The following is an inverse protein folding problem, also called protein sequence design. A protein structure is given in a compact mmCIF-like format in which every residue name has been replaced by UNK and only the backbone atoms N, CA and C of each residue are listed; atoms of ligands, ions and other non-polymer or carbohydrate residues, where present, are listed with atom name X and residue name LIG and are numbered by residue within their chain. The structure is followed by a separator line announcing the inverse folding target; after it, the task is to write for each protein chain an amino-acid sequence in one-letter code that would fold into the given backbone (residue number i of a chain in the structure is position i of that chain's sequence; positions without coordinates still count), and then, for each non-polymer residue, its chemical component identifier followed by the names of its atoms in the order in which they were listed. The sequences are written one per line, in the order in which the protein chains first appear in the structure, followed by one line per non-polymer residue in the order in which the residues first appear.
data_IF_056905660473
#
_entry.id   IF_056905660473
#
_cell.length_a   1.000
_cell.length_b   1.000
_cell.length_c   1.000
_cell.angle_alpha   90.00
_cell.angle_beta   90.00
_cell.angle_gamma   90.00
#
_symmetry.space_group_name_H-M   'P 1'
#
loop_
_entity.id
_entity.type
_entity.pdbx_description
1 polymer ?
#
# COMPACT_ATOMS: atom_id res chain seq x y z
N UNK A 1 10.43 8.33 17.91
CA UNK A 1 10.97 9.52 17.28
C UNK A 1 11.02 9.40 15.54
N UNK A 2 10.47 10.60 15.36
CA UNK A 2 9.84 10.59 13.60
C UNK A 2 11.04 10.27 12.95
N UNK A 3 11.37 9.48 11.80
CA UNK A 3 12.35 9.09 11.07
C UNK A 3 11.57 10.36 9.60
N UNK A 4 12.63 11.22 8.51
CA UNK A 4 12.23 11.52 7.46
C UNK A 4 13.32 11.37 6.63
N UNK A 5 13.38 10.79 5.42
CA UNK A 5 13.85 10.33 4.21
C UNK A 5 13.72 11.33 2.95
N UNK A 6 14.66 11.96 2.90
CA UNK A 6 14.12 12.88 1.60
C UNK A 6 15.14 12.28 0.00
N UNK A 7 14.94 11.56 -0.39
CA UNK A 7 16.09 11.33 -2.14
C UNK A 7 15.92 12.38 -3.11
N UNK A 8 16.71 13.10 -3.35
CA UNK A 8 16.78 14.10 -3.98
C UNK A 8 17.67 13.74 -5.73
N UNK A 9 17.00 14.12 -6.74
CA UNK A 9 17.54 13.37 -7.95
C UNK A 9 18.23 14.33 -8.17
N UNK A 10 19.34 14.28 -8.36
CA UNK A 10 20.56 15.60 -8.68
C UNK A 10 21.34 15.07 -10.45
N UNK A 11 20.93 14.01 -10.87
CA UNK A 11 21.18 13.98 -12.70
C UNK A 11 20.48 12.30 -12.64
N UNK A 12 20.02 12.38 -14.26
CA UNK A 12 19.62 11.26 -14.23
C UNK A 12 19.79 10.88 -15.56
N UNK A 13 19.88 9.30 -15.83
CA UNK A 13 20.16 8.83 -17.24
C UNK A 13 18.84 8.24 -17.52
N UNK A 14 18.54 8.26 -18.73
CA UNK A 14 17.37 7.34 -19.34
C UNK A 14 17.44 5.89 -18.68
N UNK A 15 17.99 5.33 -19.28
CA UNK A 15 18.80 3.65 -18.85
C UNK A 15 18.48 3.25 -17.85
N UNK A 16 18.44 4.54 -16.22
CA UNK A 16 18.98 3.94 -14.81
C UNK A 16 17.69 5.15 -14.08
N UNK A 17 16.43 4.76 -14.37
CA UNK A 17 15.83 5.72 -14.08
C UNK A 17 15.65 5.93 -11.96
N UNK A 18 15.40 6.93 -11.64
CA UNK A 18 15.87 7.43 -10.09
C UNK A 18 14.46 6.76 -9.49
N UNK A 19 13.90 6.30 -9.32
CA UNK A 19 13.18 5.11 -8.60
C UNK A 19 13.70 4.42 -7.26
N UNK A 20 14.17 3.11 -8.42
CA UNK A 20 15.02 1.73 -7.85
C UNK A 20 16.03 2.72 -6.71
N UNK A 21 17.01 3.17 -7.98
CA UNK A 21 18.18 4.17 -7.46
C UNK A 21 17.52 4.81 -5.82
N UNK A 22 16.27 5.44 -5.75
CA UNK A 22 15.96 6.27 -4.60
C UNK A 22 15.83 5.06 -3.13
N UNK A 23 14.76 3.98 -3.98
CA UNK A 23 15.20 2.83 -2.47
C UNK A 23 16.12 2.38 -2.37
N UNK A 24 17.00 2.19 -3.24
CA UNK A 24 18.23 1.43 -2.79
C UNK A 24 19.33 2.35 -1.68
N UNK A 25 19.18 3.42 -2.25
CA UNK A 25 20.06 4.55 -1.82
C UNK A 25 19.36 4.96 -0.53
N UNK A 26 18.18 5.21 -0.08
CA UNK A 26 17.23 5.22 1.22
C UNK A 26 17.34 4.56 2.39
N UNK A 27 17.64 3.06 1.36
CA UNK A 27 17.89 1.47 2.54
C UNK A 27 19.39 1.58 3.05
N UNK A 28 20.33 1.93 1.73
CA UNK A 28 21.49 2.27 2.34
C UNK A 28 21.89 3.18 3.11
N UNK A 29 21.06 4.65 3.74
CA UNK A 29 21.56 5.48 4.57
C UNK A 29 20.79 4.94 5.85
N UNK A 30 20.22 4.71 5.90
CA UNK A 30 19.17 4.47 6.96
C UNK A 30 19.84 3.05 7.44
N UNK A 31 20.37 2.15 6.73
CA UNK A 31 21.56 0.66 7.27
C UNK A 31 22.40 1.24 7.96
N UNK A 32 23.41 2.56 7.48
CA UNK A 32 24.34 2.56 7.82
C UNK A 32 24.60 3.58 8.56
N UNK A 33 23.35 4.58 9.25
CA UNK A 33 22.74 4.89 10.41
C UNK A 33 23.28 4.54 11.67
N UNK A 34 22.85 5.02 12.52
CA UNK A 34 22.89 4.63 13.89
C UNK A 34 21.33 4.59 14.54
N UNK A 35 20.64 4.62 13.25
CA UNK A 35 18.68 5.04 13.48
C UNK A 35 18.31 2.87 13.55
N UNK A 36 17.21 2.86 14.90
CA UNK A 36 17.72 1.29 14.81
C UNK A 36 16.62 0.74 13.73
N UNK A 37 16.95 0.87 12.34
CA UNK A 37 16.55 -0.04 11.18
C UNK A 37 16.85 -1.57 10.85
N UNK A 38 15.64 -1.92 11.02
CA UNK A 38 16.01 -3.94 11.18
C UNK A 38 16.31 -4.47 10.09
N UNK A 39 17.39 -4.20 8.95
CA UNK A 39 17.66 -4.93 8.26
C UNK A 39 17.70 -4.10 6.91
N UNK A 40 18.33 -3.79 5.62
CA UNK A 40 17.95 -3.33 4.74
C UNK A 40 17.29 -3.80 3.51
N UNK A 41 17.03 -2.94 2.96
CA UNK A 41 16.15 -3.15 1.13
C UNK A 41 16.46 -3.02 0.38
N UNK A 42 16.14 -3.98 -0.65
CA UNK A 42 16.79 -3.70 -2.25
C UNK A 42 15.43 -3.41 -2.69
N UNK A 43 15.73 -2.94 -3.88
CA UNK A 43 14.66 -2.68 -4.82
C UNK A 43 15.15 -2.87 -6.41
N UNK A 44 14.33 -3.11 -7.37
CA UNK A 44 14.57 -3.35 -8.61
C UNK A 44 13.60 -3.38 -9.75
N UNK A 45 13.35 -3.46 -11.45
CA UNK A 45 12.56 -3.35 -11.82
C UNK A 45 12.71 -4.62 -12.38
N UNK A 46 11.68 -5.11 -13.23
CA UNK A 46 11.46 -6.28 -14.22
C UNK A 46 10.65 -6.32 -14.80
N UNK A 47 11.46 -6.87 -16.40
CA UNK A 47 10.83 -6.85 -17.95
C UNK A 47 10.80 -8.34 -18.09
N UNK A 48 10.08 -8.21 -19.14
CA UNK A 48 9.66 -9.86 -19.94
C UNK A 48 9.31 -9.40 -21.52
N UNK A 49 11.09 -9.87 -21.78
CA UNK A 49 11.18 -9.97 -23.46
C UNK A 49 11.02 -10.88 -24.27
N UNK A 50 10.57 -11.51 -25.07
CA UNK A 50 11.06 -12.62 -25.81
C UNK A 50 11.16 -13.95 -25.16
N UNK A 51 9.93 -13.78 -23.46
CA UNK A 51 10.73 -14.87 -22.91
C UNK A 51 11.38 -15.15 -22.36
N UNK A 52 11.96 -13.62 -21.59
CA UNK A 52 13.14 -13.97 -20.80
C UNK A 52 12.71 -12.71 -19.92
N UNK A 53 13.03 -13.00 -18.68
CA UNK A 53 13.18 -11.93 -17.76
C UNK A 53 14.35 -11.00 -17.61
N UNK A 54 14.03 -9.97 -17.65
CA UNK A 54 15.40 -8.93 -17.36
C UNK A 54 15.34 -8.10 -16.16
N UNK A 55 16.37 -8.08 -15.27
CA UNK A 55 16.18 -7.30 -14.04
C UNK A 55 17.20 -5.88 -14.69
N UNK A 56 16.14 -4.72 -14.34
CA UNK A 56 16.56 -3.16 -14.79
C UNK A 56 16.76 -2.87 -15.84
N UNK A 57 15.78 -3.47 -16.69
CA UNK A 57 15.72 -2.90 -18.14
C UNK A 57 15.71 -1.76 -19.08
N UNK A 58 16.95 -1.51 -19.68
CA UNK A 58 16.82 -0.40 -20.51
C UNK A 58 15.75 0.51 -21.17
N UNK A 59 15.79 1.56 -21.23
CA UNK A 59 14.73 2.33 -22.02
C UNK A 59 14.13 1.41 -23.14
N UNK A 60 15.00 1.28 -24.41
CA UNK A 60 15.03 0.73 -25.53
C UNK A 60 14.39 -1.16 -24.93
N UNK A 61 14.88 -1.78 -23.90
CA UNK A 61 14.10 -2.80 -23.00
C UNK A 61 12.98 -2.76 -22.91
N UNK A 62 12.21 -1.94 -22.23
CA UNK A 62 11.36 -1.30 -21.47
C UNK A 62 10.36 -1.32 -23.03
N UNK A 63 10.53 -0.64 -23.78
CA UNK A 63 9.42 -0.17 -25.22
C UNK A 63 9.22 -1.45 -25.82
N UNK A 64 10.12 -2.64 -25.70
CA UNK A 64 9.84 -3.92 -26.10
C UNK A 64 9.11 -4.93 -24.81
N UNK A 65 9.34 -4.43 -23.21
CA UNK A 65 8.50 -5.28 -22.33
C UNK A 65 7.17 -5.56 -22.31
N UNK A 66 6.58 -6.73 -22.31
CA UNK A 66 5.35 -6.64 -21.78
C UNK A 66 4.65 -6.67 -20.99
N UNK A 67 6.09 -6.88 -19.76
CA UNK A 67 5.82 -6.59 -18.42
C UNK A 67 6.76 -5.53 -17.80
N UNK A 68 6.15 -4.84 -17.10
CA UNK A 68 6.67 -3.11 -16.19
C UNK A 68 6.59 -3.99 -14.59
N UNK A 69 7.53 -4.65 -13.70
CA UNK A 69 7.23 -4.66 -12.39
C UNK A 69 8.35 -4.06 -11.77
N UNK A 70 8.00 -3.05 -10.50
CA UNK A 70 9.24 -2.44 -9.64
C UNK A 70 8.63 -3.88 -7.92
N UNK A 71 9.53 -4.16 -7.68
CA UNK A 71 10.02 -5.25 -7.37
C UNK A 71 10.60 -4.82 -5.84
N UNK A 72 10.10 -4.72 -4.43
CA UNK A 72 11.29 -4.63 -3.32
C UNK A 72 11.39 -5.49 -2.18
N UNK A 73 11.76 -5.33 -1.24
CA UNK A 73 12.01 -6.38 -0.26
C UNK A 73 13.35 -6.58 0.84
N UNK A 74 13.44 -7.69 1.41
CA UNK A 74 14.28 -8.04 2.53
C UNK A 74 14.67 -9.01 1.89
N UNK A 75 15.88 -9.58 2.32
CA UNK A 75 17.03 -10.94 2.17
C UNK A 75 15.67 -11.92 2.00
N UNK A 76 14.79 -11.97 2.87
CA UNK A 76 13.76 -13.04 3.44
C UNK A 76 12.38 -12.67 2.80
N UNK A 77 12.44 -11.69 2.25
CA UNK A 77 10.66 -11.64 1.47
C UNK A 77 10.55 -10.46 1.03
N UNK A 78 9.54 -10.99 0.04
CA UNK A 78 9.45 -9.62 -1.23
C UNK A 78 7.92 -8.80 -0.35
N UNK A 79 8.43 -6.97 -0.22
CA UNK A 79 7.48 -6.43 0.81
C UNK A 79 6.81 -5.43 -0.13
N UNK A 80 6.81 -5.47 -1.44
CA UNK A 80 6.28 -4.16 -2.54
C UNK A 80 6.41 -5.18 -3.63
N UNK A 81 5.19 -5.11 -4.69
CA UNK A 81 5.15 -5.23 -5.74
C UNK A 81 4.36 -4.04 -6.38
N UNK A 82 4.57 -3.82 -7.78
CA UNK A 82 3.94 -2.69 -8.22
C UNK A 82 4.70 -2.84 -9.72
N UNK A 83 3.28 -2.53 -10.58
CA UNK A 83 3.62 -2.74 -12.08
C UNK A 83 2.42 -3.17 -13.21
N UNK A 84 2.51 -3.52 -13.89
CA UNK A 84 1.35 -4.45 -15.05
C UNK A 84 1.80 -4.78 -15.79
N UNK A 85 1.25 -6.03 -16.34
CA UNK A 85 1.94 -6.89 -17.48
C UNK A 85 0.77 -7.06 -18.87
N UNK A 86 0.80 -7.20 -19.72
CA UNK A 86 0.09 -7.18 -20.82
C UNK A 86 -0.05 -8.72 -21.53
N UNK A 87 -1.20 -9.33 -20.70
CA UNK A 87 -1.66 -10.75 -20.57
C UNK A 87 -0.61 -11.62 -20.68
N UNK A 88 0.29 -11.44 -19.74
CA UNK A 88 0.89 -12.42 -18.89
C UNK A 88 0.49 -13.50 -17.95
N UNK A 89 0.73 -14.77 -18.73
CA UNK A 89 -0.36 -15.65 -17.39
C UNK A 89 0.44 -15.19 -15.50
N UNK A 90 -0.25 -15.72 -14.24
CA UNK A 90 -0.20 -15.28 -13.37
C UNK A 90 1.58 -16.31 -13.07
N UNK A 91 1.59 -17.38 -13.49
CA UNK A 91 2.60 -17.98 -13.18
C UNK A 91 4.06 -17.00 -13.88
N UNK A 92 3.91 -16.74 -14.70
CA UNK A 92 5.01 -16.21 -15.37
C UNK A 92 5.44 -14.53 -14.81
N UNK A 93 4.52 -14.26 -14.01
CA UNK A 93 4.36 -12.77 -13.36
C UNK A 93 4.86 -12.82 -11.63
N UNK A 94 4.39 -14.42 -11.29
CA UNK A 94 5.15 -14.94 -10.27
C UNK A 94 7.20 -15.17 -10.31
N UNK A 95 7.01 -15.99 -11.99
CA UNK A 95 8.72 -15.75 -11.43
C UNK A 95 9.41 -14.71 -11.61
N UNK A 96 8.83 -13.62 -12.42
CA UNK A 96 9.66 -12.53 -12.48
C UNK A 96 9.52 -11.48 -11.23
N UNK A 97 8.73 -11.45 -10.10
CA UNK A 97 8.91 -11.40 -9.04
C UNK A 97 10.03 -11.83 -8.35
N UNK A 98 10.08 -13.35 -8.34
CA UNK A 98 11.05 -14.18 -7.56
C UNK A 98 12.43 -14.02 -8.00
N UNK A 99 12.33 -13.88 -9.65
CA UNK A 99 13.64 -13.25 -10.01
C UNK A 99 13.97 -11.87 -9.67
N UNK A 100 13.20 -10.60 -9.42
CA UNK A 100 13.77 -9.73 -8.91
C UNK A 100 13.98 -9.29 -7.80
N UNK A 101 13.46 -10.64 -6.67
CA UNK A 101 13.73 -10.94 -5.32
C UNK A 101 15.03 -11.94 -5.04
N UNK A 102 15.67 -12.14 -6.23
CA UNK A 102 17.20 -12.91 -6.05
C UNK A 102 18.24 -12.20 -6.35
N UNK A 103 18.23 -10.92 -7.07
CA UNK A 103 19.21 -9.80 -7.08
C UNK A 103 18.52 -8.62 -6.12
N UNK A 104 17.70 -8.59 -5.47
CA UNK A 104 17.29 -7.87 -4.15
C UNK A 104 18.28 -8.55 -3.55
N UNK A 105 18.02 -9.75 -2.80
CA UNK A 105 19.16 -10.43 -1.82
C UNK A 105 20.61 -10.31 -2.33
N UNK A 106 21.01 -9.96 -3.09
CA UNK A 106 22.29 -9.56 -3.49
C UNK A 106 22.40 -7.64 -3.36
N UNK A 107 21.57 -6.74 -3.19
CA UNK A 107 21.63 -5.47 -3.21
C UNK A 107 21.43 -5.82 -1.46
N UNK A 108 20.99 -6.25 -0.96
CA UNK A 108 20.90 -6.50 0.74
C UNK A 108 22.29 -6.33 1.47
N UNK A 109 22.70 -7.67 0.76
CA UNK A 109 23.94 -8.31 1.05
C UNK A 109 24.98 -7.23 0.72
N UNK A 110 25.32 -6.79 -0.58
CA UNK A 110 26.18 -5.50 -0.34
C UNK A 110 26.17 -4.26 0.46
N UNK A 111 24.83 -3.88 0.91
CA UNK A 111 24.01 -2.74 2.24
C UNK A 111 24.69 -3.26 3.26
N UNK A 112 24.94 -4.39 3.57
CA UNK A 112 25.18 -5.18 4.51
C UNK A 112 26.79 -5.04 4.73
N UNK A 113 27.37 -5.77 3.93
CA UNK A 113 28.77 -5.70 3.85
C UNK A 113 29.43 -4.04 3.81
N UNK A 114 28.57 -2.96 3.01
CA UNK A 114 28.90 -1.58 3.23
C UNK A 114 28.56 -0.98 4.76
N UNK A 115 27.58 -1.14 5.52
CA UNK A 115 27.61 -0.74 6.93
C UNK A 115 28.87 -1.18 8.04
N UNK A 116 28.91 -2.72 7.59
CA UNK A 116 30.66 -3.47 8.25
C UNK A 116 31.79 -2.79 7.83
N UNK A 117 32.07 -2.66 6.52
CA UNK A 117 33.46 -1.62 6.53
C UNK A 117 33.15 0.02 7.05
N UNK A 118 32.14 0.54 7.03
CA UNK A 118 31.59 1.96 7.49
C UNK A 118 32.29 1.94 8.81
N UNK A 119 31.55 0.51 9.52
CA UNK A 119 32.18 -0.14 11.04
C UNK A 119 33.35 -0.25 11.49
N UNK A 120 34.17 -0.47 10.42
CA UNK A 120 35.12 -0.70 10.93
C UNK A 120 36.80 0.26 10.85
N UNK A 121 35.94 0.78 9.61
CA UNK A 121 36.32 2.48 9.45
C UNK A 121 35.85 3.57 10.38
N UNK A 122 35.39 3.24 11.45
CA UNK A 122 34.75 4.17 12.75
C UNK A 122 33.84 5.45 12.02
N UNK A 123 33.32 5.06 10.72
CA UNK A 123 32.43 6.38 9.60
C UNK A 123 30.99 5.93 10.07
N UNK A 124 30.58 5.47 10.98
CA UNK A 124 29.18 5.27 11.57
C UNK A 124 29.23 4.26 13.05
N UNK A 125 28.38 4.42 13.46
CA UNK A 125 28.08 3.70 14.65
C UNK A 125 27.46 2.67 14.81
N UNK A 126 27.04 2.04 16.19
CA UNK A 126 26.43 0.91 16.18
C UNK A 126 24.40 1.26 16.51
N UNK A 127 23.63 0.62 16.21
CA UNK A 127 22.34 0.71 16.29
C UNK A 127 21.99 1.08 17.48
N UNK A 128 21.39 2.09 17.84
CA UNK A 128 20.41 2.87 19.74
C UNK A 128 19.44 1.20 19.24
N UNK A 129 19.37 1.52 20.74
CA UNK A 129 18.66 0.45 20.72
C UNK A 129 17.03 1.16 21.59
N UNK A 130 15.84 0.94 20.97
CA UNK A 130 14.81 1.86 20.92
C UNK A 130 14.44 1.56 22.40
N UNK A 131 13.84 2.44 22.86
CA UNK A 131 12.92 1.99 24.12
C UNK A 131 11.41 2.30 23.61
N UNK A 132 10.94 0.47 23.60
CA UNK A 132 9.61 0.61 23.12
C UNK A 132 8.97 0.69 24.31
N UNK A 133 8.01 1.27 23.88
CA UNK A 133 6.53 1.83 25.16
C UNK A 133 6.11 -0.23 25.12
N UNK A 134 5.23 -0.41 26.42
CA UNK A 134 4.72 -1.40 26.47
C UNK A 134 3.95 -1.23 27.74
N UNK A 135 2.58 -1.88 27.41
CA UNK A 135 1.38 -1.56 27.76
C UNK A 135 1.29 -2.03 29.41
N UNK A 136 0.66 -1.59 30.39
CA UNK A 136 0.98 -2.84 31.80
C UNK A 136 0.42 -4.08 31.24
N UNK A 137 1.15 -5.07 32.17
CA UNK A 137 0.66 -6.14 31.58
C UNK A 137 -0.93 -6.71 32.39
N UNK A 138 -0.70 -6.24 33.73
CA UNK A 138 -2.26 -6.57 34.02
C UNK A 138 -3.08 -5.50 33.73
N UNK A 139 -3.34 -4.60 32.72
CA UNK A 139 -4.50 -3.71 32.58
C UNK A 139 -4.47 -4.60 30.91
N UNK A 140 -3.54 -4.83 30.10
CA UNK A 140 -3.23 -5.78 28.82
C UNK A 140 -4.11 -7.30 29.40
N UNK A 141 -4.13 -7.90 30.33
CA UNK A 141 -4.79 -8.97 30.52
C UNK A 141 -6.11 -9.01 30.89
N UNK A 142 -6.56 -7.77 32.02
CA UNK A 142 -7.54 -7.28 32.21
C UNK A 142 -8.91 -6.70 31.04
N UNK A 143 -7.92 -6.43 30.15
CA UNK A 143 -9.31 -5.97 28.98
C UNK A 143 -9.18 -7.08 28.30
N UNK A 144 -8.00 -7.87 27.89
CA UNK A 144 -8.26 -8.86 27.00
C UNK A 144 -9.67 -9.78 27.84
N UNK A 145 -9.32 -9.79 28.99
CA UNK A 145 -10.31 -10.92 29.60
C UNK A 145 -11.98 -10.40 29.56
N UNK A 146 -12.05 -9.32 29.21
CA UNK A 146 -13.70 -8.58 29.29
C UNK A 146 -13.82 -8.63 27.96
N UNK A 147 -12.85 -8.31 26.98
CA UNK A 147 -13.79 -8.39 25.53
C UNK A 147 -13.48 -9.40 24.90
N UNK A 148 -12.51 -10.09 24.67
CA UNK A 148 -12.44 -11.48 24.04
C UNK A 148 -13.56 -12.23 23.57
N UNK A 149 -14.28 -13.06 24.41
CA UNK A 149 -15.33 -13.71 23.62
C UNK A 149 -16.92 -12.53 23.21
N UNK A 150 -16.59 -11.25 23.85
CA UNK A 150 -17.99 -10.78 23.36
C UNK A 150 -17.96 -10.29 21.62
N UNK A 151 -16.15 -9.35 21.46
CA UNK A 151 -15.98 -9.28 20.16
C UNK A 151 -15.98 -10.64 19.32
N UNK A 152 -15.71 -11.65 19.40
CA UNK A 152 -15.91 -12.87 18.95
C UNK A 152 -17.66 -13.48 18.07
N UNK A 153 -18.39 -12.61 19.32
CA UNK A 153 -19.97 -12.64 18.84
C UNK A 153 -20.02 -11.27 17.76
N UNK A 154 -19.43 -10.45 18.02
CA UNK A 154 -19.93 -8.96 17.63
C UNK A 154 -18.90 -9.12 16.32
N UNK A 155 -17.90 -9.65 16.22
CA UNK A 155 -17.09 -9.37 14.66
C UNK A 155 -18.10 -10.13 13.55
N UNK A 156 -18.89 -11.40 14.04
CA UNK A 156 -20.21 -12.18 13.25
C UNK A 156 -20.98 -11.79 12.66
N UNK A 157 -21.06 -10.14 13.35
CA UNK A 157 -22.31 -9.51 12.38
C UNK A 157 -22.55 -9.31 10.81
N UNK A 158 -23.40 -9.71 10.45
CA UNK A 158 -23.03 -9.75 8.56
C UNK A 158 -22.85 -8.35 7.97
N UNK A 159 -24.48 -7.81 8.65
CA UNK A 159 -24.42 -5.89 8.24
C UNK A 159 -23.22 -5.39 8.65
N UNK A 160 -22.38 -4.75 7.94
CA UNK A 160 -21.21 -3.75 8.12
C UNK A 160 -21.53 -2.64 9.13
N UNK A 161 -22.64 -2.07 8.77
CA UNK A 161 -23.10 -0.63 9.46
C UNK A 161 -23.30 -0.96 11.12
N UNK A 162 -24.24 -2.27 11.37
CA UNK A 162 -24.23 -2.83 12.44
C UNK A 162 -23.48 -3.36 13.07
N UNK A 163 -22.49 -4.21 12.74
CA UNK A 163 -21.05 -4.68 12.95
C UNK A 163 -19.99 -3.68 13.80
N UNK A 164 -20.04 -2.52 12.93
CA UNK A 164 -19.58 -1.69 13.54
C UNK A 164 -19.88 -0.69 14.55
N UNK A 165 -21.25 -0.34 14.50
CA UNK A 165 -22.08 0.33 15.09
C UNK A 165 -22.12 -0.59 16.84
N UNK A 166 -21.98 -2.18 16.66
CA UNK A 166 -21.73 -2.57 17.63
C UNK A 166 -20.30 -3.44 18.48
N UNK A 167 -19.12 -2.82 17.54
CA UNK A 167 -18.06 -2.76 17.96
C UNK A 167 -17.68 -1.72 18.39
N UNK A 168 -18.04 -0.35 17.98
CA UNK A 168 -18.30 0.82 18.70
C UNK A 168 -18.54 1.14 20.27
N UNK A 169 -19.59 0.62 20.09
CA UNK A 169 -20.08 0.37 21.59
C UNK A 169 -19.50 -0.34 22.28
N UNK A 170 -19.61 -0.99 22.03
CA UNK A 170 -18.25 -2.32 23.20
C UNK A 170 -17.13 -1.52 23.21
N UNK A 171 -16.29 -1.01 22.66
CA UNK A 171 -15.25 -0.08 23.22
C UNK A 171 -15.55 1.28 23.76
N UNK A 172 -16.64 1.41 23.52
CA UNK A 172 -17.20 2.72 24.45
C UNK A 172 -17.36 2.20 25.44
N UNK A 173 -18.18 1.00 26.20
CA UNK A 173 -18.40 0.33 27.45
C UNK A 173 -17.07 -0.19 28.04
N UNK A 174 -15.93 -0.76 27.10
CA UNK A 174 -14.69 -1.21 27.75
C UNK A 174 -13.83 -0.24 28.27
N UNK A 175 -13.64 1.45 27.52
CA UNK A 175 -13.09 2.33 28.17
C UNK A 175 -13.77 2.48 29.26
N UNK A 176 -15.04 2.76 29.44
CA UNK A 176 -15.70 3.21 30.87
C UNK A 176 -15.81 2.34 31.52
N UNK A 177 -15.19 1.00 31.47
CA UNK A 177 -15.44 0.11 32.40
C UNK A 177 -13.95 0.11 33.21
N UNK A 178 -13.17 0.30 32.27
CA UNK A 178 -11.56 0.78 32.72
C UNK A 178 -10.91 2.08 33.49
N UNK A 179 -11.77 2.77 32.80
CA UNK A 179 -11.42 4.64 33.16
C UNK A 179 -11.25 4.62 34.50
N UNK A 180 -12.34 3.92 35.37
CA UNK A 180 -12.44 4.08 36.96
C UNK A 180 -10.93 3.77 37.54
N UNK A 181 -10.63 2.75 37.13
CA UNK A 181 -9.56 2.42 37.86
C UNK A 181 -7.97 2.82 36.77
N UNK A 182 -7.82 3.49 35.90
CA UNK A 182 -6.72 3.45 35.27
C UNK A 182 -7.19 4.63 34.19
N UNK A 183 -7.38 6.17 34.97
CA UNK A 183 -7.92 7.03 33.92
C UNK A 183 -6.71 7.79 33.09
N UNK A 184 -5.70 7.63 33.77
CA UNK A 184 -4.45 7.85 31.99
C UNK A 184 -4.16 7.18 31.48
N UNK A 185 -5.00 5.83 31.34
CA UNK A 185 -4.50 5.20 30.37
C UNK A 185 -5.40 4.23 29.22
N UNK A 186 -6.84 5.72 28.70
CA UNK A 186 -7.52 5.43 27.78
C UNK A 186 -6.61 5.05 26.31
N UNK A 187 -5.59 5.46 25.84
CA UNK A 187 -5.22 5.11 24.70
C UNK A 187 -4.63 3.44 24.62
N UNK A 188 -4.24 3.05 25.75
CA UNK A 188 -3.72 1.70 26.32
C UNK A 188 -4.94 0.76 25.89
N UNK A 189 -5.64 1.09 26.85
CA UNK A 189 -7.48 0.11 26.71
C UNK A 189 -7.65 0.49 25.32
N UNK A 190 -7.72 1.00 24.75
CA UNK A 190 -7.98 1.26 23.28
C UNK A 190 -7.13 0.72 22.26
N UNK A 191 -5.97 0.45 22.61
CA UNK A 191 -5.03 -0.03 21.49
C UNK A 191 -4.81 -1.48 21.98
N UNK A 192 -5.10 -2.24 22.81
CA UNK A 192 -5.62 -3.75 23.65
C UNK A 192 -6.72 -4.05 23.04
N UNK A 193 -7.99 -3.30 22.85
CA UNK A 193 -9.26 -3.25 22.20
C UNK A 193 -8.84 -3.67 20.57
N UNK A 194 -8.15 -2.80 19.97
CA UNK A 194 -7.67 -3.06 18.92
C UNK A 194 -6.90 -3.99 18.22
N UNK A 195 -5.41 -4.54 19.25
CA UNK A 195 -5.12 -5.56 19.01
C UNK A 195 -5.68 -7.33 19.38
N UNK A 196 -6.61 -6.82 20.59
CA UNK A 196 -7.51 -8.43 20.42
C UNK A 196 -8.71 -8.57 19.06
N UNK A 197 -9.39 -7.35 18.88
CA UNK A 197 -10.30 -7.39 17.44
C UNK A 197 -9.58 -7.60 16.59
N UNK A 198 -8.25 -7.37 16.27
CA UNK A 198 -7.68 -7.85 14.64
C UNK A 198 -7.34 -9.24 14.76
N UNK A 199 -6.78 -9.45 16.24
CA UNK A 199 -6.49 -11.17 16.51
C UNK A 199 -7.73 -11.86 16.04
N UNK A 200 -8.49 -11.89 16.69
CA UNK A 200 -10.04 -12.61 16.34
C UNK A 200 -10.14 -12.71 15.04
N UNK A 201 -10.21 -11.37 14.12
CA UNK A 201 -10.08 -11.16 12.82
C UNK A 201 -9.64 -12.21 12.11
N UNK A 202 -8.29 -12.03 11.94
CA UNK A 202 -7.30 -12.57 11.53
C UNK A 202 -7.29 -14.34 11.66
N UNK A 203 -7.35 -14.63 12.65
CA UNK A 203 -7.92 -16.27 13.24
C UNK A 203 -9.07 -16.67 12.34
N UNK A 204 -10.27 -15.71 12.33
CA UNK A 204 -11.13 -15.98 11.62
C UNK A 204 -11.17 -16.44 10.10
N UNK A 205 -10.55 -15.84 9.45
CA UNK A 205 -10.35 -15.75 8.64
C UNK A 205 -9.32 -16.91 8.11
N UNK A 206 -8.09 -16.54 8.93
CA UNK A 206 -6.93 -17.58 8.47
C UNK A 206 -7.07 -19.32 8.75
N UNK A 207 -7.73 -19.63 9.95
CA UNK A 207 -7.86 -20.82 10.47
C UNK A 207 -9.22 -21.32 10.36
N UNK A 208 -10.54 -20.47 10.78
CA UNK A 208 -11.84 -21.08 10.82
C UNK A 208 -12.38 -20.61 9.35
N UNK A 209 -11.50 -20.19 8.26
CA UNK A 209 -11.88 -19.85 7.34
C UNK A 209 -13.41 -18.97 7.11
N UNK A 210 -13.73 -18.33 8.08
CA UNK A 210 -14.90 -17.25 8.07
C UNK A 210 -14.80 -16.01 7.79
N UNK A 211 -15.00 -15.15 6.71
CA UNK A 211 -15.03 -14.20 6.58
C UNK A 211 -16.18 -13.01 7.99
N UNK A 212 -15.72 -12.16 8.07
CA UNK A 212 -16.85 -11.15 9.20
C UNK A 212 -18.34 -11.47 8.63
N UNK A 213 -18.48 -11.01 6.78
CA UNK A 213 -19.46 -10.67 6.67
C UNK A 213 -19.86 -11.97 6.25
N UNK A 214 -19.93 -12.82 6.49
CA UNK A 214 -20.21 -14.59 5.93
C UNK A 214 -19.95 -14.76 4.40
N UNK A 215 -19.46 -14.26 3.68
CA UNK A 215 -18.72 -14.98 2.43
C UNK A 215 -18.17 -15.90 2.61
N UNK A 216 -18.00 -16.67 1.50
CA UNK A 216 -16.78 -18.05 1.53
C UNK A 216 -15.38 -17.02 0.66
N UNK A 217 -14.25 -17.72 1.16
CA UNK A 217 -12.76 -16.87 1.17
C UNK A 217 -12.69 -16.28 -0.21
N UNK A 218 -12.88 -17.15 -1.39
CA UNK A 218 -13.47 -16.89 -2.68
C UNK A 218 -14.34 -15.97 -3.47
N UNK A 219 -15.06 -15.47 -2.34
CA UNK A 219 -16.55 -15.00 -3.06
C UNK A 219 -16.44 -12.95 -2.70
N UNK A 220 -16.69 -12.77 -3.81
CA UNK A 220 -16.39 -11.70 -4.48
C UNK A 220 -18.00 -10.74 -3.75
N UNK A 221 -17.66 -9.77 -3.56
CA UNK A 221 -19.16 -8.89 -3.10
C UNK A 221 -20.06 -8.40 -3.77
N UNK A 222 -21.19 -8.81 -4.03
CA UNK A 222 -21.72 -8.06 -5.70
C UNK A 222 -21.78 -6.78 -6.39
N UNK A 223 -21.50 -6.80 -7.22
CA UNK A 223 -21.05 -6.09 -8.19
C UNK A 223 -22.11 -5.46 -9.43
N UNK A 224 -22.54 -4.24 -9.20
CA UNK A 224 -23.29 -3.47 -10.44
C UNK A 224 -22.45 -2.37 -11.15
N UNK A 225 -22.53 -2.38 -12.69
CA UNK A 225 -22.05 -0.98 -12.93
C UNK A 225 -23.22 -0.60 -13.92
N UNK A 226 -23.12 0.96 -13.96
CA UNK A 226 -24.38 1.92 -14.92
C UNK A 226 -23.64 2.84 -15.77
N UNK A 227 -23.90 2.68 -16.39
CA UNK A 227 -23.83 3.56 -17.63
C UNK A 227 -24.83 5.04 -17.86
N UNK A 228 -24.33 6.32 -18.23
CA UNK A 228 -24.89 7.43 -18.16
C UNK A 228 -26.21 7.72 -17.37
N UNK A 229 -25.10 7.97 -16.28
CA UNK A 229 -26.51 8.32 -14.86
C UNK A 229 -26.62 9.57 -14.75
N UNK A 230 -25.34 11.00 -15.34
CA UNK A 230 -25.30 11.76 -15.40
C UNK A 230 -25.87 12.60 -16.82
N UNK A 231 -27.07 13.52 -17.28
CA UNK A 231 -27.23 13.38 -18.33
C UNK A 231 -26.13 14.67 -19.02
N UNK A 232 -24.97 15.25 -18.89
CA UNK A 232 -24.65 16.28 -19.41
C UNK A 232 -23.34 16.67 -19.33
N UNK A 233 -22.17 15.10 -18.76
CA UNK A 233 -21.32 14.84 -19.14
C UNK A 233 -21.04 14.24 -20.65
N UNK A 234 -19.85 14.14 -20.71
CA UNK A 234 -19.11 13.36 -21.85
C UNK A 234 -19.69 11.99 -21.71
N UNK A 235 -19.45 11.38 -20.35
CA UNK A 235 -19.60 10.26 -20.35
C UNK A 235 -19.53 9.73 -18.98
N UNK A 236 -20.58 8.89 -18.29
CA UNK A 236 -20.12 8.89 -16.45
C UNK A 236 -20.61 7.22 -16.19
N UNK A 237 -20.32 6.65 -15.34
CA UNK A 237 -20.47 5.52 -14.84
C UNK A 237 -20.75 5.17 -13.19
N UNK A 238 -21.19 4.88 -12.86
CA UNK A 238 -21.58 4.25 -11.51
C UNK A 238 -21.07 2.86 -11.45
N UNK A 239 -20.22 2.65 -10.34
CA UNK A 239 -20.04 1.45 -9.69
C UNK A 239 -20.01 1.14 -8.41
N UNK A 240 -20.67 -0.14 -7.93
CA UNK A 240 -21.13 -0.87 -7.02
C UNK A 240 -20.72 -1.92 -6.25
N UNK A 241 -19.52 -1.85 -5.51
CA UNK A 241 -19.26 -3.32 -5.00
C UNK A 241 -20.05 -3.46 -3.39
N UNK A 242 -21.15 -4.36 -2.76
CA UNK A 242 -21.10 -4.25 -1.99
C UNK A 242 -21.82 -2.65 -1.35
N UNK A 243 -21.46 -2.07 -0.24
CA UNK A 243 -22.19 -1.07 0.39
C UNK A 243 -21.07 0.30 -0.50
N UNK A 244 -20.02 0.22 -0.83
CA UNK A 244 -18.77 0.96 -1.68
C UNK A 244 -19.88 1.57 -3.08
N UNK A 245 -19.24 2.52 -3.40
CA UNK A 245 -20.24 3.09 -4.89
C UNK A 245 -18.73 4.32 -5.28
N UNK A 246 -18.57 4.42 -6.64
CA UNK A 246 -17.70 5.06 -6.71
C UNK A 246 -18.76 5.54 -8.59
N UNK A 247 -18.24 7.07 -8.53
CA UNK A 247 -18.87 7.77 -9.42
C UNK A 247 -17.91 8.09 -9.97
N UNK A 248 -17.68 7.55 -11.44
CA UNK A 248 -16.99 8.33 -12.48
C UNK A 248 -17.38 9.07 -13.53
N UNK A 249 -16.80 10.19 -13.74
CA UNK A 249 -17.34 10.93 -14.86
C UNK A 249 -16.15 11.35 -16.11
N UNK A 250 -16.40 11.05 -16.78
CA UNK A 250 -15.64 11.63 -17.98
C UNK A 250 -15.59 12.82 -18.82
N UNK A 251 -14.66 13.46 -19.34
CA UNK A 251 -14.70 14.54 -20.01
C UNK A 251 -13.61 14.22 -21.37
N UNK A 252 -14.15 14.19 -22.46
CA UNK A 252 -13.48 14.71 -23.40
C UNK A 252 -12.42 16.02 -23.82
N UNK A 253 -11.53 15.60 -24.15
CA UNK A 253 -10.80 17.04 -24.76
C UNK A 253 -9.94 16.55 -26.00
N UNK A 254 -9.90 17.92 -26.87
CA UNK A 254 -8.83 18.09 -28.03
C UNK A 254 -7.55 17.82 -27.78
N UNK A 255 -6.80 17.35 -28.89
CA UNK A 255 -5.11 16.59 -28.76
C UNK A 255 -4.54 17.94 -28.12
N UNK A 256 -4.44 19.30 -27.60
CA UNK A 256 -3.81 20.15 -27.28
C UNK A 256 -4.89 20.30 -25.92
N UNK A 257 -5.19 19.33 -25.20
CA UNK A 257 -5.61 19.39 -23.99
C UNK A 257 -4.79 18.19 -23.20
N UNK A 258 -4.12 17.59 -24.14
CA UNK A 258 -3.18 16.56 -23.64
C UNK A 258 -2.16 17.47 -22.10
N UNK A 259 -1.53 16.07 -21.15
CA UNK A 259 -0.77 17.12 -20.04
C UNK A 259 0.78 16.60 -20.15
N UNK A 260 1.02 18.14 -20.78
CA UNK A 260 2.53 17.88 -20.88
C UNK A 260 3.12 17.55 -19.81
N UNK A 261 4.39 16.09 -20.13
CA UNK A 261 5.02 16.06 -18.99
C UNK A 261 6.14 16.52 -19.00
N UNK A 262 7.08 17.55 -18.21
CA UNK A 262 8.10 18.16 -18.43
C UNK A 262 9.10 17.60 -17.11
N UNK A 263 8.96 16.33 -16.69
CA UNK A 263 9.55 15.50 -15.79
C UNK A 263 10.85 15.13 -16.29
N UNK A 264 11.64 14.23 -15.53
CA UNK A 264 12.93 13.56 -15.65
C UNK A 264 12.37 12.22 -16.21
N UNK A 265 11.42 11.75 -16.83
CA UNK A 265 11.04 10.58 -17.36
C UNK A 265 11.38 11.23 -19.04
N UNK A 266 10.61 9.77 -19.91
CA UNK A 266 11.00 10.03 -21.49
C UNK A 266 9.48 10.42 -22.46
N UNK A 267 8.38 10.32 -21.27
CA UNK A 267 7.41 10.62 -21.60
C UNK A 267 6.93 12.43 -21.54
N UNK A 268 6.94 13.06 -22.65
CA UNK A 268 6.53 13.94 -23.16
C UNK A 268 4.99 14.98 -23.22
N UNK A 269 4.21 14.00 -23.01
CA UNK A 269 2.70 14.20 -23.17
C UNK A 269 1.48 13.04 -22.72
N UNK A 270 0.81 13.39 -21.90
CA UNK A 270 -0.43 12.26 -21.66
C UNK A 270 -1.69 12.55 -22.16
N UNK A 271 -2.24 11.52 -22.99
CA UNK A 271 -3.92 11.76 -23.12
C UNK A 271 -4.52 11.46 -22.03
N UNK A 272 -4.18 10.65 -21.45
CA UNK A 272 -5.28 10.00 -20.01
C UNK A 272 -4.58 10.12 -18.97
N UNK A 273 -5.96 11.05 -18.41
CA UNK A 273 -5.28 11.49 -16.89
C UNK A 273 -6.98 10.82 -15.97
N UNK A 274 -6.15 10.02 -15.19
CA UNK A 274 -7.25 9.72 -14.14
C UNK A 274 -7.43 10.31 -12.88
N UNK A 275 -8.14 11.19 -12.46
CA UNK A 275 -7.96 12.15 -11.03
C UNK A 275 -9.33 11.20 -10.01
N UNK A 276 -8.77 10.82 -8.70
CA UNK A 276 -9.17 9.99 -7.70
C UNK A 276 -9.66 11.09 -6.51
N UNK A 277 -10.97 11.52 -6.42
CA UNK A 277 -11.20 12.45 -5.35
C UNK A 277 -11.85 11.28 -4.17
N UNK A 278 -11.60 11.19 -2.73
CA UNK A 278 -12.07 10.69 -1.50
C UNK A 278 -12.47 11.84 -0.64
N UNK A 279 -13.52 12.78 -0.93
CA UNK A 279 -14.35 13.73 0.17
C UNK A 279 -14.69 13.00 1.61
N UNK A 280 -14.15 13.48 2.72
CA UNK A 280 -14.55 13.61 3.96
C UNK A 280 -16.28 12.93 4.30
N UNK A 281 -17.09 13.43 3.51
CA UNK A 281 -18.50 12.71 3.48
C UNK A 281 -18.72 11.22 3.04
N UNK A 282 -17.71 10.97 2.22
CA UNK A 282 -17.57 9.78 1.47
C UNK A 282 -17.32 8.55 2.92
N UNK A 283 -16.92 8.86 3.83
CA UNK A 283 -17.22 8.08 5.53
C UNK A 283 -17.69 9.08 6.18
N UNK A 284 -18.48 9.66 6.29
CA UNK A 284 -19.20 10.18 7.26
C UNK A 284 -18.87 11.30 8.14
N UNK A 285 -17.70 11.93 7.65
CA UNK A 285 -16.63 12.53 8.43
C UNK A 285 -16.95 14.27 8.26
N UNK A 286 -16.58 14.90 8.70
CA UNK A 286 -16.83 16.48 8.90
C UNK A 286 -15.53 16.94 8.66
N UNK A 287 -14.53 17.08 7.64
CA UNK A 287 -13.09 17.90 7.68
C UNK A 287 -12.91 18.83 6.57
N UNK A 288 -12.23 19.69 6.59
CA UNK A 288 -11.72 20.62 5.53
C UNK A 288 -11.68 19.94 4.36
N UNK A 289 -12.26 20.41 3.22
CA UNK A 289 -12.29 19.75 1.69
C UNK A 289 -10.87 20.72 1.13
N UNK A 290 -9.68 20.14 1.33
CA UNK A 290 -8.87 20.74 0.21
C UNK A 290 -8.36 19.63 -0.74
N UNK A 291 -7.45 20.09 -1.46
CA UNK A 291 -7.14 19.12 -2.75
C UNK A 291 -6.31 17.50 -2.22
N UNK A 292 -6.61 16.59 -3.45
CA UNK A 292 -6.51 15.32 -2.84
C UNK A 292 -5.16 15.34 -1.94
N UNK A 293 -4.58 14.44 -1.12
CA UNK A 293 -3.71 13.61 -0.61
C UNK A 293 -2.65 13.28 -1.28
N UNK A 294 -1.28 12.43 -0.81
CA UNK A 294 -0.70 11.47 -1.45
C UNK A 294 -1.34 10.03 -1.72
N UNK A 295 -2.29 10.03 -1.19
CA UNK A 295 -3.00 8.84 -0.66
C UNK A 295 -4.05 8.46 -1.86
N UNK A 296 -4.84 9.46 -2.39
CA UNK A 296 -5.82 10.27 -3.61
C UNK A 296 -4.88 9.76 -4.88
N UNK A 297 -3.58 11.11 -4.90
CA UNK A 297 -3.24 10.79 -6.23
C UNK A 297 -2.25 9.54 -6.11
N UNK A 298 -1.76 8.41 -5.47
CA UNK A 298 -1.28 7.36 -5.68
C UNK A 298 -2.26 6.44 -5.93
N UNK A 299 -3.65 6.40 -5.14
CA UNK A 299 -4.97 5.44 -6.08
C UNK A 299 -5.29 5.89 -7.11
N UNK A 300 -5.76 6.83 -7.08
CA UNK A 300 -5.80 7.63 -8.74
C UNK A 300 -4.37 7.04 -10.05
N UNK A 301 -3.51 6.89 -9.62
CA UNK A 301 -2.49 6.49 -10.25
C UNK A 301 -2.66 4.93 -10.54
N UNK A 302 -2.78 4.44 -9.30
CA UNK A 302 -3.15 2.64 -9.66
C UNK A 302 -4.59 2.71 -10.76
N UNK A 303 -5.58 3.47 -10.00
CA UNK A 303 -6.64 3.65 -11.60
C UNK A 303 -6.63 3.51 -12.80
N UNK A 304 -5.63 4.35 -13.11
CA UNK A 304 -5.27 4.63 -14.40
C UNK A 304 -4.51 4.30 -15.03
N UNK A 305 -3.26 3.34 -14.26
CA UNK A 305 -2.48 2.34 -15.04
C UNK A 305 -3.58 0.65 -15.18
N UNK A 306 -4.39 0.65 -14.09
CA UNK A 306 -5.69 -0.53 -14.65
C UNK A 306 -5.95 -0.18 -15.58
N UNK A 307 -6.81 1.17 -16.06
CA UNK A 307 -7.32 1.42 -16.95
C UNK A 307 -6.84 1.64 -18.52
N UNK A 308 -5.81 2.27 -18.84
CA UNK A 308 -4.58 2.56 -19.80
C UNK A 308 -4.85 1.21 -20.64
N UNK A 309 -5.00 0.08 -20.64
CA UNK A 309 -4.91 -1.18 -21.53
C UNK A 309 -6.17 -1.00 -21.91
N UNK A 310 -7.21 -0.56 -21.95
CA UNK A 310 -8.84 -0.46 -22.17
C UNK A 310 -9.12 0.93 -23.29
N UNK A 311 -7.82 1.99 -22.70
CA UNK A 311 -8.56 3.38 -23.69
C UNK A 311 -8.13 2.77 -25.32
N UNK A 312 -8.94 3.67 -25.76
CA UNK A 312 -8.54 3.22 -27.48
C UNK A 312 -7.49 3.76 -27.85
N UNK A 313 -6.95 2.79 -28.93
CA UNK A 313 -5.88 3.25 -29.65
C UNK A 313 -5.98 4.96 -30.51
N UNK A 314 -4.79 5.40 -31.13
CA UNK A 314 -4.93 6.38 -31.99
C UNK A 314 -5.19 6.39 -32.73
N UNK A 315 -5.76 5.16 -33.79
CA UNK A 315 -6.07 4.75 -35.07
C UNK A 315 -7.26 5.12 -35.20
#
# INVERSE_FOLDING_TARGET
NDVHVVATVLSVDQDNPPDVASIVGASAALHISDIPFRGPIGGVSVGYIDGEFIVNPTQEQNEKSKMHFVVAGTADAVMMVEGGADEIPEEECLEAIMTGHETIKEIVRFIEDFRREALELGLTKEKQVPVLYQVDPELEQAVRDFVTDRLKEVVLTKDKLEREARIDALREETLNNFLETYPDNAKDIANVFDDVLKEIVRKLITVDKIRPDGRALDEIRPITCEVGVLARTHGSGLFTRGQTQVLTVTTLGAIGDEQILDGLGVEDSKRYMHHYNFPPYSVGETRPMRGPGRREIGHGALAERALLPMIPSEE
#
